data_IF_565063750566
#
_entry.id   IF_565063750566
#
_cell.length_a   1.000
_cell.length_b   1.000
_cell.length_c   1.000
_cell.angle_alpha   90.00
_cell.angle_beta   90.00
_cell.angle_gamma   90.00
#
_symmetry.space_group_name_H-M   'P 1'
#
loop_
_entity.id
_entity.type
_entity.pdbx_description
1 polymer ?
#
# COMPACT_ATOMS: atom_id res chain seq x y z
N UNK A 1 -19.50 49.38 34.22
CA UNK A 1 -20.33 48.64 33.32
C UNK A 1 -19.73 47.86 32.35
N UNK A 2 -19.38 46.48 32.47
CA UNK A 2 -18.58 45.56 31.77
C UNK A 2 -19.26 44.98 30.39
N UNK A 3 -18.32 45.04 29.89
CA UNK A 3 -18.37 44.37 28.92
C UNK A 3 -18.20 43.38 28.36
N UNK A 4 -19.62 42.66 28.66
CA UNK A 4 -19.89 41.22 28.59
C UNK A 4 -19.45 40.94 27.20
N UNK A 5 -18.09 39.84 27.03
CA UNK A 5 -17.71 38.81 26.03
C UNK A 5 -18.74 38.70 24.85
N UNK A 6 -19.30 40.22 23.94
CA UNK A 6 -19.99 39.74 22.72
C UNK A 6 -19.30 38.46 22.04
N UNK A 7 -19.35 37.69 21.94
CA UNK A 7 -18.71 36.57 21.12
C UNK A 7 -19.63 36.60 19.76
N UNK A 8 -19.24 36.99 18.90
CA UNK A 8 -20.02 36.89 17.81
C UNK A 8 -20.60 35.19 17.32
N UNK A 9 -21.67 35.28 17.26
CA UNK A 9 -21.87 33.98 16.74
C UNK A 9 -21.56 33.60 15.35
N UNK A 10 -20.53 32.87 15.68
CA UNK A 10 -19.94 32.25 14.56
C UNK A 10 -20.95 31.42 13.42
N UNK A 11 -20.80 32.13 12.42
CA UNK A 11 -21.84 31.66 11.18
C UNK A 11 -21.88 30.25 10.84
N UNK A 12 -22.86 29.64 10.89
CA UNK A 12 -22.51 27.73 10.56
C UNK A 12 -21.45 27.92 9.71
N UNK A 13 -21.28 28.50 8.34
CA UNK A 13 -20.10 28.04 7.55
C UNK A 13 -18.95 28.54 8.38
N UNK A 14 -18.46 29.19 8.83
CA UNK A 14 -17.62 29.55 9.61
C UNK A 14 -16.87 28.17 10.55
N UNK A 15 -18.14 27.82 11.51
CA UNK A 15 -17.91 26.58 11.76
C UNK A 15 -17.42 25.16 11.84
N UNK A 16 -17.96 25.34 10.48
CA UNK A 16 -17.51 23.96 9.42
C UNK A 16 -16.40 23.64 8.66
N UNK A 17 -15.78 25.28 8.61
CA UNK A 17 -14.48 25.59 8.39
C UNK A 17 -13.52 25.41 9.41
N UNK A 18 -14.20 25.50 10.50
CA UNK A 18 -12.86 25.52 11.75
C UNK A 18 -13.32 24.21 11.98
N UNK A 19 -13.90 23.44 12.10
CA UNK A 19 -13.95 21.75 12.36
C UNK A 19 -12.96 21.02 11.41
N UNK A 20 -13.03 21.31 10.14
CA UNK A 20 -12.30 20.49 9.00
C UNK A 20 -10.86 21.28 9.13
N UNK A 21 -10.55 22.20 9.17
CA UNK A 21 -9.11 23.13 9.54
C UNK A 21 -8.66 22.62 10.61
N UNK A 22 -9.41 22.42 11.72
CA UNK A 22 -8.66 21.67 12.87
C UNK A 22 -8.62 19.97 12.70
N UNK A 23 -9.72 19.09 12.35
CA UNK A 23 -9.37 17.79 11.71
C UNK A 23 -7.67 17.85 10.77
N UNK A 24 -7.84 18.52 9.70
CA UNK A 24 -6.93 18.50 8.73
C UNK A 24 -5.38 18.76 9.59
N UNK A 25 -5.31 19.79 11.00
CA UNK A 25 -4.00 20.09 12.07
C UNK A 25 -3.68 18.63 12.60
N UNK A 26 -4.54 17.88 13.08
CA UNK A 26 -4.74 16.64 13.67
C UNK A 26 -4.06 15.94 12.96
N UNK A 27 -4.55 15.73 11.64
CA UNK A 27 -4.00 14.53 10.71
C UNK A 27 -2.34 14.75 10.29
N UNK A 28 -2.51 16.27 10.47
CA UNK A 28 -0.51 16.73 9.74
C UNK A 28 0.09 16.19 11.26
N UNK A 29 -0.36 16.07 12.22
CA UNK A 29 0.08 15.59 14.13
C UNK A 29 -0.05 14.25 14.14
N UNK A 30 -0.58 13.54 13.03
CA UNK A 30 -1.07 12.51 13.27
C UNK A 30 -1.63 11.81 14.18
N UNK A 31 -2.24 12.43 14.96
CA UNK A 31 -3.61 12.40 15.75
C UNK A 31 -4.62 12.02 15.15
N UNK A 32 -4.89 10.51 14.71
CA UNK A 32 -5.95 10.39 14.20
C UNK A 32 -7.43 10.51 14.79
N UNK A 33 -7.11 10.35 15.81
CA UNK A 33 -8.74 10.29 16.87
C UNK A 33 -9.29 11.49 16.88
N UNK A 34 -8.49 12.63 17.20
CA UNK A 34 -8.50 13.93 17.40
C UNK A 34 -9.40 14.36 16.09
N UNK A 35 -8.45 14.06 14.56
CA UNK A 35 -8.99 14.52 13.41
C UNK A 35 -10.51 13.39 12.91
N UNK A 36 -10.49 12.30 13.39
CA UNK A 36 -11.50 11.75 13.20
C UNK A 36 -13.41 12.88 14.01
N UNK A 37 -12.70 12.94 14.83
CA UNK A 37 -13.67 13.65 16.29
C UNK A 37 -14.07 14.84 15.31
N UNK A 38 -13.01 15.92 14.84
CA UNK A 38 -13.75 17.16 14.19
C UNK A 38 -14.23 17.30 12.61
N UNK A 39 -13.67 16.19 11.94
CA UNK A 39 -14.73 15.59 11.01
C UNK A 39 -16.03 15.40 11.22
N UNK A 40 -16.35 14.42 11.94
CA UNK A 40 -17.85 13.83 12.25
C UNK A 40 -17.93 14.97 13.16
N UNK A 41 -18.06 16.04 13.60
CA UNK A 41 -18.64 17.80 13.81
C UNK A 41 -18.54 17.91 12.60
N UNK A 42 -17.47 18.56 11.97
CA UNK A 42 -17.74 19.14 10.48
C UNK A 42 -19.15 18.98 9.97
N UNK A 43 -19.26 17.58 9.62
CA UNK A 43 -20.05 16.63 8.78
C UNK A 43 -21.68 16.79 9.47
N UNK A 44 -21.85 16.63 10.61
CA UNK A 44 -23.04 17.27 11.82
C UNK A 44 -23.63 18.44 11.07
N UNK A 45 -22.68 19.00 10.83
CA UNK A 45 -22.83 20.77 10.54
C UNK A 45 -23.22 20.91 8.87
N UNK A 46 -22.21 19.82 7.78
CA UNK A 46 -22.53 19.55 6.33
C UNK A 46 -22.25 18.64 5.78
N UNK A 47 -23.56 17.47 6.36
CA UNK A 47 -23.31 16.04 5.96
C UNK A 47 -22.76 15.75 4.32
N UNK A 48 -23.21 16.78 3.63
CA UNK A 48 -22.85 16.18 2.05
C UNK A 48 -21.33 17.42 1.84
N UNK A 49 -20.71 17.30 2.67
CA UNK A 49 -19.51 17.75 1.97
C UNK A 49 -18.57 16.76 1.88
N UNK A 50 -18.05 16.88 0.16
CA UNK A 50 -17.48 15.92 -0.28
C UNK A 50 -15.67 15.46 0.18
N UNK A 51 -15.38 16.79 0.46
CA UNK A 51 -13.31 16.87 0.86
C UNK A 51 -14.00 16.46 2.45
N UNK A 52 -14.78 16.70 3.30
CA UNK A 52 -14.77 16.24 4.79
C UNK A 52 -15.44 14.65 5.23
N UNK A 53 -15.97 14.17 4.12
CA UNK A 53 -16.52 12.94 3.88
C UNK A 53 -15.34 11.97 3.25
N UNK A 54 -14.69 12.16 2.54
CA UNK A 54 -13.76 11.48 1.93
C UNK A 54 -12.69 11.70 3.26
N UNK A 55 -11.73 12.91 3.02
CA UNK A 55 -11.20 12.91 4.92
C UNK A 55 -11.46 11.92 5.83
N UNK A 56 -12.62 11.72 6.00
CA UNK A 56 -12.95 11.35 7.05
C UNK A 56 -13.31 9.60 6.94
N UNK A 57 -13.14 9.11 5.93
CA UNK A 57 -12.92 7.89 5.42
C UNK A 57 -11.89 7.49 5.50
N UNK A 58 -10.32 8.38 5.00
CA UNK A 58 -9.21 8.24 4.73
C UNK A 58 -8.41 8.28 6.50
N UNK A 59 -8.76 8.66 6.92
CA UNK A 59 -9.03 8.78 8.87
C UNK A 59 -9.14 7.59 9.16
N UNK A 60 -10.09 7.04 9.23
CA UNK A 60 -11.12 5.94 9.34
C UNK A 60 -9.62 4.75 9.32
N UNK A 61 -9.74 4.46 8.17
CA UNK A 61 -8.40 4.04 7.08
C UNK A 61 -7.05 4.00 7.97
N UNK A 62 -6.79 4.81 8.06
CA UNK A 62 -5.47 4.70 8.90
C UNK A 62 -5.67 4.75 10.44
N UNK A 63 -6.48 4.61 11.07
CA UNK A 63 -7.27 4.18 12.31
C UNK A 63 -7.14 2.58 12.22
N UNK A 64 -7.72 1.78 11.31
CA UNK A 64 -7.97 0.41 11.66
C UNK A 64 -9.30 -0.07 11.36
N UNK A 65 -10.20 1.54 11.28
CA UNK A 65 -11.47 0.96 11.41
C UNK A 65 -12.38 0.57 10.78
N UNK A 66 -12.05 -0.76 9.55
CA UNK A 66 -12.25 -0.76 8.02
C UNK A 66 -13.62 -0.40 8.20
N UNK A 67 -14.32 -1.51 8.38
CA UNK A 67 -15.95 -0.90 8.24
C UNK A 67 -16.81 0.01 8.14
N UNK A 68 -15.72 1.02 9.02
CA UNK A 68 -16.72 2.55 9.32
C UNK A 68 -15.75 3.07 8.01
N UNK A 69 -14.38 3.21 7.95
CA UNK A 69 -13.99 3.24 6.23
C UNK A 69 -14.48 3.34 5.13
N UNK A 70 -15.52 1.64 5.21
CA UNK A 70 -15.84 1.34 3.35
C UNK A 70 -16.59 1.94 3.30
N UNK A 71 -17.81 1.86 4.29
CA UNK A 71 -19.13 2.54 4.61
C UNK A 71 -19.07 4.50 4.25
N UNK A 72 -17.87 5.13 5.00
CA UNK A 72 -17.50 6.63 4.76
C UNK A 72 -17.37 6.52 3.24
N UNK A 73 -16.05 6.26 2.80
CA UNK A 73 -15.51 5.79 1.41
C UNK A 73 -16.48 5.49 0.22
N UNK A 74 -17.86 4.45 0.47
CA UNK A 74 -18.96 5.29 -0.47
C UNK A 74 -19.45 6.23 -0.47
N UNK A 75 -19.74 6.69 0.67
CA UNK A 75 -20.35 7.74 0.81
C UNK A 75 -19.74 9.09 -0.13
N UNK A 76 -18.11 9.18 -0.08
CA UNK A 76 -17.32 10.12 -0.66
C UNK A 76 -17.26 9.48 -1.92
N UNK A 77 -17.60 8.67 -2.72
CA UNK A 77 -17.69 7.74 -4.16
C UNK A 77 -19.13 8.81 -4.28
N UNK A 78 -20.37 8.36 -3.42
CA UNK A 78 -21.26 8.78 -4.15
C UNK A 78 -21.20 10.56 -4.26
N UNK A 79 -20.54 11.19 -3.54
CA UNK A 79 -20.58 12.84 -3.60
C UNK A 79 -19.61 13.34 -4.68
N UNK A 80 -18.55 12.38 -4.68
CA UNK A 80 -17.46 12.63 -5.64
C UNK A 80 -16.97 11.33 -6.48
N UNK A 81 -17.88 11.59 -7.88
CA UNK A 81 -18.01 10.23 -8.70
C UNK A 81 -16.85 10.49 -9.47
N UNK A 82 -16.24 10.95 -10.07
CA UNK A 82 -15.01 11.17 -10.88
C UNK A 82 -14.07 11.70 -10.45
N UNK A 83 -13.55 11.69 -9.08
CA UNK A 83 -12.59 11.47 -8.05
C UNK A 83 -12.14 10.36 -7.93
N UNK A 84 -10.79 9.73 -8.29
CA UNK A 84 -9.64 8.46 -8.78
C UNK A 84 -9.38 8.26 -7.32
N UNK A 85 -9.48 9.26 -6.12
CA UNK A 85 -9.29 8.93 -4.79
C UNK A 85 -9.88 8.22 -4.05
N UNK A 86 -11.14 8.77 -4.21
CA UNK A 86 -12.20 7.98 -3.53
C UNK A 86 -12.24 6.50 -3.46
N UNK A 87 -12.57 6.03 -4.89
CA UNK A 87 -12.90 5.01 -5.34
C UNK A 87 -10.94 3.96 -5.30
N UNK A 88 -10.12 4.49 -4.88
CA UNK A 88 -8.97 4.58 -4.50
C UNK A 88 -8.91 3.77 -3.37
N UNK A 89 -9.61 4.70 -2.56
CA UNK A 89 -9.82 4.51 -0.82
C UNK A 89 -10.80 3.45 -0.42
N UNK A 90 -11.83 3.50 -1.18
CA UNK A 90 -12.68 2.15 -1.20
C UNK A 90 -11.92 0.82 -1.56
N UNK A 91 -11.12 0.40 -2.64
CA UNK A 91 -10.10 -0.20 -2.46
C UNK A 91 -9.25 -0.73 -1.35
N UNK A 92 -8.41 0.06 -1.50
CA UNK A 92 -7.63 0.41 -0.01
C UNK A 92 -8.19 -0.24 0.73
N UNK A 93 -9.17 -0.02 1.50
CA UNK A 93 -10.16 -0.61 2.87
C UNK A 93 -10.32 -1.96 2.63
N UNK A 94 -11.01 -2.07 1.52
CA UNK A 94 -11.12 -3.86 0.86
C UNK A 94 -10.00 -4.51 1.07
N UNK A 95 -8.70 -4.26 0.88
CA UNK A 95 -7.62 -5.04 0.80
C UNK A 95 -7.32 -5.47 2.35
N UNK A 96 -7.39 -4.04 3.06
CA UNK A 96 -6.93 -4.28 4.58
C UNK A 96 -8.32 -5.14 5.39
N UNK A 97 -9.79 -5.50 4.64
CA UNK A 97 -10.56 -6.46 5.14
C UNK A 97 -10.20 -7.50 4.51
N UNK A 98 -9.09 -7.69 3.76
CA UNK A 98 -9.22 -8.92 3.27
C UNK A 98 -9.68 -9.34 1.99
N UNK A 99 -10.63 -8.38 1.78
CA UNK A 99 -11.70 -8.48 0.78
C UNK A 99 -11.47 -8.33 -0.73
N UNK A 100 -10.17 -9.42 -1.15
CA UNK A 100 -10.01 -9.58 -2.63
C UNK A 100 -10.01 -9.18 -3.86
N UNK A 101 -10.92 -10.00 -3.76
CA UNK A 101 -11.73 -10.42 -4.93
C UNK A 101 -13.02 -9.13 -5.59
N UNK A 102 -13.40 -7.80 -4.42
CA UNK A 102 -13.85 -6.87 -4.68
C UNK A 102 -12.94 -5.88 -4.59
N UNK A 103 -11.78 -5.75 -3.96
CA UNK A 103 -10.63 -4.89 -4.29
C UNK A 103 -10.47 -5.16 -5.77
N UNK A 104 -10.27 -6.26 -6.46
CA UNK A 104 -9.73 -6.59 -7.41
C UNK A 104 -10.76 -5.49 -8.32
N UNK A 105 -12.05 -5.96 -8.29
CA UNK A 105 -13.30 -5.11 -8.85
C UNK A 105 -13.07 -3.79 -9.05
N UNK A 106 -12.84 -3.37 -7.62
CA UNK A 106 -12.86 -1.47 -7.59
C UNK A 106 -11.40 -1.01 -8.00
N UNK A 107 -10.51 -1.72 -8.22
CA UNK A 107 -9.14 -1.16 -8.66
C UNK A 107 -9.53 -1.45 -10.40
N UNK A 108 -9.97 -2.72 -10.84
CA UNK A 108 -9.72 -2.70 -12.35
C UNK A 108 -10.76 -1.60 -12.85
N UNK A 109 -11.86 -1.49 -12.19
CA UNK A 109 -12.81 -0.18 -12.58
C UNK A 109 -12.29 1.00 -12.39
N UNK A 110 -11.45 1.48 -11.35
CA UNK A 110 -11.17 2.77 -11.61
C UNK A 110 -9.99 2.85 -12.74
N UNK A 111 -9.26 1.39 -12.55
CA UNK A 111 -7.95 1.61 -13.85
C UNK A 111 -8.90 2.19 -15.22
N UNK A 112 -10.14 1.47 -15.41
CA UNK A 112 -10.67 1.53 -17.02
C UNK A 112 -11.14 2.88 -17.03
N UNK A 113 -11.52 3.75 -16.11
CA UNK A 113 -11.70 5.10 -15.65
C UNK A 113 -11.17 6.03 -16.16
N UNK A 114 -10.25 5.57 -15.05
CA UNK A 114 -8.65 6.64 -15.33
C UNK A 114 -7.16 5.58 -15.13
N UNK A 115 -7.11 5.10 -16.60
CA UNK A 115 -5.53 5.15 -17.34
C UNK A 115 -4.30 4.59 -16.14
N UNK A 116 -4.21 6.43 -16.05
CA UNK A 116 -3.18 7.07 -16.02
C UNK A 116 -2.75 6.70 -13.92
N UNK A 117 -3.90 6.28 -13.80
CA UNK A 117 -4.07 6.32 -11.48
C UNK A 117 -3.05 5.30 -11.32
N UNK A 118 -1.79 5.46 -11.01
CA UNK A 118 -0.96 4.54 -11.24
C UNK A 118 -1.37 3.48 -9.89
N UNK A 119 -1.80 4.29 -8.72
CA UNK A 119 -1.90 3.37 -7.58
C UNK A 119 -3.05 2.79 -7.46
N UNK A 120 -3.89 2.55 -8.71
CA UNK A 120 -4.53 1.56 -8.55
C UNK A 120 -4.18 0.24 -9.45
N UNK A 121 -2.94 0.73 -9.77
CA UNK A 121 -2.34 -0.10 -10.63
C UNK A 121 -1.77 -1.38 -10.07
N UNK A 122 -0.76 -0.37 -9.23
CA UNK A 122 0.14 -0.96 -7.64
C UNK A 122 -0.92 -1.92 -7.19
N UNK A 123 -2.33 -1.70 -6.46
CA UNK A 123 -3.34 -2.38 -5.76
C UNK A 123 -4.07 -3.15 -6.67
N UNK A 124 -4.06 -3.12 -7.35
CA UNK A 124 -4.64 -3.86 -8.55
C UNK A 124 -3.74 -5.28 -8.56
N UNK A 125 -2.52 -4.75 -9.13
CA UNK A 125 -0.99 -6.34 -9.07
C UNK A 125 -1.30 -6.98 -7.38
N UNK A 126 -1.39 -5.87 -6.59
CA UNK A 126 -1.23 -6.82 -5.08
C UNK A 126 -2.37 -7.51 -4.59
N UNK A 127 -3.45 -6.93 -5.02
CA UNK A 127 -4.88 -8.14 -5.18
C UNK A 127 -4.69 -9.21 -5.60
N UNK A 128 -4.53 -9.21 -6.89
CA UNK A 128 -4.53 -9.92 -7.61
C UNK A 128 -3.28 -11.11 -7.45
N UNK A 129 -2.00 -10.81 -6.92
CA UNK A 129 -1.08 -11.75 -6.42
C UNK A 129 -1.84 -12.95 -5.08
N UNK A 130 -2.25 -11.84 -4.22
CA UNK A 130 -3.00 -12.83 -2.92
C UNK A 130 -4.09 -13.65 -3.91
N UNK A 131 -4.99 -13.34 -4.70
CA UNK A 131 -5.44 -14.17 -5.69
C UNK A 131 -5.18 -15.21 -6.22
N UNK A 132 -3.57 -15.57 -6.22
CA UNK A 132 -3.11 -16.22 -6.99
C UNK A 132 -3.08 -16.03 -8.67
N UNK A 133 -3.87 -14.83 -9.28
CA UNK A 133 -3.53 -14.78 -10.62
C UNK A 133 -2.85 -14.04 -11.11
N UNK A 134 -1.50 -14.26 -11.01
CA UNK A 134 -0.13 -14.02 -11.43
C UNK A 134 0.16 -13.82 -12.51
N UNK A 135 -0.37 -14.50 -13.54
CA UNK A 135 -0.61 -14.01 -15.27
C UNK A 135 -1.13 -12.43 -15.22
N UNK A 136 -2.34 -12.60 -14.72
CA UNK A 136 -3.68 -11.21 -14.64
C UNK A 136 -2.51 -10.03 -13.76
N UNK A 137 -1.57 -10.77 -13.19
CA UNK A 137 -0.57 -9.63 -12.03
C UNK A 137 0.68 -9.02 -12.91
N UNK A 138 0.98 -9.73 -13.75
CA UNK A 138 2.15 -9.68 -14.82
C UNK A 138 1.86 -8.84 -15.84
N UNK A 139 0.26 -8.88 -16.30
CA UNK A 139 -0.20 -8.35 -17.38
C UNK A 139 -0.61 -6.91 -17.05
N UNK A 140 -1.21 -6.96 -16.03
CA UNK A 140 -1.36 -5.38 -15.26
C UNK A 140 0.02 -4.76 -15.53
N UNK A 141 0.83 -5.14 -14.38
CA UNK A 141 2.03 -4.37 -13.97
C UNK A 141 3.22 -4.30 -15.50
N UNK A 142 3.37 -5.17 -16.20
CA UNK A 142 4.26 -4.75 -17.34
C UNK A 142 3.52 -3.70 -17.92
N UNK A 143 2.22 -3.46 -18.13
CA UNK A 143 2.01 -2.67 -19.03
C UNK A 143 1.59 -1.24 -18.22
N UNK A 144 1.59 -1.69 -16.71
CA UNK A 144 2.15 -0.25 -15.81
C UNK A 144 2.60 0.76 -16.13
N UNK A 145 4.14 -0.71 -16.03
CA UNK A 145 5.60 0.00 -15.82
C UNK A 145 6.46 0.65 -17.75
N UNK A 146 5.56 0.00 -18.44
CA UNK A 146 5.83 -0.10 -19.89
C UNK A 146 5.41 1.62 -20.13
N UNK A 147 4.42 2.04 -19.57
CA UNK A 147 3.50 3.47 -19.83
C UNK A 147 4.38 4.71 -18.41
N UNK A 148 5.15 4.21 -17.84
CA UNK A 148 5.05 5.02 -16.36
C UNK A 148 6.56 6.02 -17.26
N UNK A 149 6.13 7.45 -17.21
CA UNK A 149 7.21 8.23 -17.40
C UNK A 149 7.78 8.58 -16.12
N UNK A 150 8.78 8.52 -16.21
CA UNK A 150 10.19 8.88 -15.02
C UNK A 150 10.41 7.25 -14.16
N UNK A 151 10.29 7.48 -13.22
CA UNK A 151 10.93 6.42 -12.42
C UNK A 151 9.59 5.68 -11.67
N UNK A 152 10.08 4.33 -12.35
CA UNK A 152 8.91 3.18 -11.96
C UNK A 152 8.28 2.85 -10.29
N UNK A 153 7.13 3.26 -9.94
CA UNK A 153 7.07 2.89 -8.23
C UNK A 153 7.60 1.65 -7.96
N UNK A 154 8.19 1.52 -6.92
CA UNK A 154 9.11 0.72 -6.23
C UNK A 154 8.17 -0.49 -5.56
N UNK A 155 7.05 -0.83 -5.64
CA UNK A 155 5.75 -1.39 -5.28
C UNK A 155 5.05 -2.46 -6.38
N UNK A 156 4.99 -1.78 -7.01
CA UNK A 156 4.98 -1.94 -8.83
C UNK A 156 5.78 -3.16 -9.05
N UNK A 157 7.03 -2.95 -9.15
CA UNK A 157 8.22 -3.67 -9.24
C UNK A 157 8.51 -4.72 -8.48
N UNK A 158 8.29 -4.50 -7.28
CA UNK A 158 7.98 -5.29 -6.15
C UNK A 158 7.02 -6.66 -6.69
N UNK A 159 5.89 -6.32 -6.75
CA UNK A 159 4.69 -6.89 -6.82
C UNK A 159 5.14 -7.59 -8.39
N UNK A 160 5.74 -6.92 -9.28
CA UNK A 160 5.80 -7.75 -10.75
C UNK A 160 6.96 -8.87 -10.52
N UNK A 161 7.67 -8.55 -9.92
CA UNK A 161 9.04 -9.70 -9.30
C UNK A 161 8.85 -10.56 -8.51
N UNK A 162 7.58 -10.63 -7.51
CA UNK A 162 6.99 -12.03 -6.87
C UNK A 162 6.07 -12.73 -7.68
N UNK A 163 5.28 -11.61 -9.07
CA UNK A 163 4.35 -12.31 -10.08
C UNK A 163 5.35 -13.48 -10.86
N UNK A 164 6.61 -12.97 -11.45
CA UNK A 164 7.48 -13.42 -11.68
C UNK A 164 8.23 -14.57 -11.61
N UNK A 165 8.22 -14.48 -10.11
CA UNK A 165 8.75 -15.69 -8.96
C UNK A 165 7.33 -16.69 -8.80
N UNK A 166 6.73 -16.91 -9.05
CA UNK A 166 5.29 -18.04 -8.99
C UNK A 166 4.91 -18.10 -9.97
N UNK A 167 5.52 -17.80 -11.25
CA UNK A 167 5.31 -18.12 -12.29
C UNK A 167 6.67 -18.72 -13.27
N UNK A 168 7.09 -18.97 -12.22
CA UNK A 168 9.02 -19.84 -12.27
C UNK A 168 9.72 -18.82 -13.34
N UNK A 169 9.72 -17.55 -13.59
CA UNK A 169 10.49 -16.56 -14.49
C UNK A 169 11.31 -16.19 -13.52
N UNK A 170 12.35 -16.89 -13.06
CA UNK A 170 13.02 -16.63 -11.96
C UNK A 170 14.49 -15.40 -12.32
N UNK A 171 14.91 -15.46 -13.58
CA UNK A 171 16.16 -14.89 -13.81
C UNK A 171 14.89 -13.20 -13.92
N UNK A 172 13.69 -13.01 -14.54
CA UNK A 172 13.44 -11.76 -14.84
C UNK A 172 12.85 -11.22 -13.70
N UNK A 173 12.73 -11.95 -12.63
CA UNK A 173 12.37 -11.42 -11.14
C UNK A 173 13.44 -11.11 -10.45
N UNK A 174 14.92 -11.82 -10.68
CA UNK A 174 15.83 -11.31 -9.87
C UNK A 174 16.53 -10.40 -10.68
N UNK A 175 16.47 -10.34 -11.99
CA UNK A 175 16.84 -8.89 -12.81
C UNK A 175 16.25 -7.87 -11.88
N UNK A 176 14.58 -7.88 -11.99
CA UNK A 176 14.10 -6.70 -11.84
C UNK A 176 13.92 -6.29 -10.73
N UNK A 177 14.58 -7.36 -9.76
CA UNK A 177 14.58 -6.73 -8.16
C UNK A 177 15.99 -6.21 -7.80
N UNK A 178 17.02 -6.76 -8.49
CA UNK A 178 18.51 -6.01 -8.44
C UNK A 178 18.33 -4.55 -9.40
N UNK A 179 18.06 -4.63 -10.04
CA UNK A 179 17.62 -3.44 -10.95
C UNK A 179 17.29 -2.71 -10.07
N UNK A 180 16.00 -2.74 -9.90
CA UNK A 180 15.66 -1.94 -9.16
C UNK A 180 16.13 -1.21 -7.61
N UNK A 181 16.56 -1.67 -6.85
CA UNK A 181 17.17 -1.42 -5.36
C UNK A 181 18.80 -0.98 -6.15
N UNK A 182 19.19 -1.09 -6.99
CA UNK A 182 20.47 -0.41 -7.83
C UNK A 182 19.74 0.97 -7.99
N UNK A 183 18.91 1.02 -8.69
CA UNK A 183 18.18 2.69 -9.10
C UNK A 183 17.76 3.74 -7.43
N UNK A 184 16.89 2.73 -6.67
CA UNK A 184 16.64 3.18 -6.13
C UNK A 184 17.22 2.86 -4.60
N UNK A 185 18.01 3.07 -3.81
CA UNK A 185 19.18 2.16 -2.75
C UNK A 185 18.57 2.39 -1.38
N UNK A 186 17.60 3.69 -1.39
CA UNK A 186 17.01 4.19 -0.40
C UNK A 186 15.46 4.09 -0.33
N UNK A 187 15.07 3.18 -1.13
CA UNK A 187 13.67 2.93 -1.34
C UNK A 187 13.55 2.53 0.12
N UNK A 188 12.22 3.24 0.79
CA UNK A 188 11.40 2.04 2.03
C UNK A 188 11.06 0.79 1.95
N UNK A 189 10.78 0.04 1.22
CA UNK A 189 10.95 -1.27 0.77
C UNK A 189 12.11 -2.18 0.49
N UNK A 190 13.35 -1.65 0.85
CA UNK A 190 14.63 -2.19 0.51
C UNK A 190 14.95 -3.30 1.27
N UNK A 191 14.66 -3.57 2.42
CA UNK A 191 14.42 -5.21 3.06
C UNK A 191 13.59 -6.29 2.48
N UNK A 192 12.43 -5.49 1.62
CA UNK A 192 11.48 -6.66 1.23
C UNK A 192 11.99 -6.79 0.00
N UNK A 193 12.68 -6.36 -0.70
CA UNK A 193 13.77 -6.37 -1.89
C UNK A 193 14.47 -7.46 -1.71
N UNK A 194 15.33 -7.12 -0.58
CA UNK A 194 16.94 -8.13 -0.55
C UNK A 194 15.86 -9.21 -0.11
N UNK A 195 14.60 -9.24 1.07
CA UNK A 195 14.42 -11.29 0.89
C UNK A 195 13.56 -11.64 -0.05
N UNK A 196 13.36 -11.17 -0.96
CA UNK A 196 12.64 -11.18 -2.26
C UNK A 196 13.79 -12.38 -3.10
N UNK A 197 15.00 -11.09 -3.13
CA UNK A 197 16.48 -11.59 -3.85
C UNK A 197 16.32 -13.00 -3.29
N UNK A 198 16.82 -13.15 -1.53
CA UNK A 198 17.12 -14.33 -1.04
C UNK A 198 16.26 -15.52 -1.64
N UNK A 199 15.07 -14.90 -1.19
CA UNK A 199 13.97 -16.11 -1.73
C UNK A 199 14.23 -16.73 -2.98
N UNK A 200 14.23 -15.75 -4.11
CA UNK A 200 14.56 -16.13 -5.60
C UNK A 200 15.99 -16.97 -5.74
N UNK A 201 16.75 -16.62 -5.54
CA UNK A 201 18.23 -17.06 -5.34
C UNK A 201 18.32 -18.91 -4.62
N UNK A 202 17.64 -18.50 -3.66
CA UNK A 202 17.06 -19.85 -2.99
C UNK A 202 16.68 -20.71 -3.93
N UNK A 203 15.39 -20.57 -4.38
CA UNK A 203 14.88 -21.44 -5.77
C UNK A 203 15.95 -21.93 -6.99
N UNK A 204 16.37 -20.81 -7.20
CA UNK A 204 17.50 -21.32 -7.77
C UNK A 204 19.04 -21.65 -7.39
N UNK A 205 18.69 -22.74 -6.51
CA UNK A 205 19.98 -23.50 -5.98
C UNK A 205 21.24 -22.61 -5.76
N UNK A 206 21.44 -20.89 -5.69
CA UNK A 206 22.29 -20.49 -5.06
C UNK A 206 22.12 -19.53 -3.87
N UNK A 207 22.38 -20.88 -3.24
CA UNK A 207 22.13 -20.76 -1.81
C UNK A 207 23.34 -19.91 -0.88
N UNK A 208 24.29 -19.88 -1.37
CA UNK A 208 25.37 -18.70 -0.62
C UNK A 208 25.19 -17.82 -0.89
N UNK A 209 24.30 -16.70 -2.14
CA UNK A 209 24.08 -15.89 -2.61
C UNK A 209 22.54 -15.04 -1.83
N UNK A 210 22.00 -16.11 -1.50
CA UNK A 210 20.62 -15.82 -0.98
C UNK A 210 20.88 -15.89 0.71
N UNK A 211 21.76 -16.29 1.27
CA UNK A 211 22.33 -15.89 2.10
C UNK A 211 22.55 -15.12 2.91
N UNK A 212 23.56 -14.75 1.80
CA UNK A 212 23.94 -13.02 2.24
C UNK A 212 22.72 -11.89 2.25
N UNK A 213 21.84 -12.01 0.95
CA UNK A 213 20.90 -11.58 0.49
C UNK A 213 20.01 -11.57 1.69
N UNK A 214 19.76 -12.16 2.20
CA UNK A 214 18.64 -12.11 3.32
C UNK A 214 19.29 -11.75 4.83
N UNK A 215 20.73 -12.10 5.04
CA UNK A 215 21.38 -11.11 6.03
C UNK A 215 21.24 -10.03 5.98
N UNK A 216 21.51 -9.25 4.50
CA UNK A 216 21.75 -7.66 3.85
C UNK A 216 19.83 -7.18 4.34
N UNK A 217 19.11 -8.05 4.42
CA UNK A 217 17.98 -7.36 4.35
C UNK A 217 17.01 -7.63 6.25
N UNK A 218 18.07 -8.57 6.52
CA UNK A 218 17.69 -8.38 8.60
C UNK A 218 18.74 -7.46 8.85
N UNK A 219 20.31 -6.57 8.22
CA UNK A 219 20.31 -5.38 8.62
C UNK A 219 19.26 -4.33 8.78
N UNK A 220 18.68 -3.98 7.30
CA UNK A 220 18.02 -3.01 6.99
C UNK A 220 16.50 -3.38 8.17
N UNK A 221 15.88 -4.31 8.22
CA UNK A 221 14.98 -4.73 8.85
C UNK A 221 14.73 -5.45 10.15
N UNK A 222 15.78 -5.96 11.53
CA UNK A 222 16.10 -6.65 11.75
C UNK A 222 14.45 -7.80 12.88
N UNK A 223 12.91 -6.95 12.20
CA UNK A 223 12.14 -7.83 12.72
C UNK A 223 11.07 -8.50 12.34
N UNK A 224 11.87 -8.26 10.43
CA UNK A 224 11.41 -8.75 9.50
C UNK A 224 11.07 -10.32 9.66
N UNK A 225 9.95 -10.92 10.25
CA UNK A 225 9.94 -12.43 10.78
C UNK A 225 9.81 -13.26 9.24
N UNK A 226 9.33 -13.03 8.46
CA UNK A 226 9.84 -13.83 6.87
C UNK A 226 10.84 -14.18 6.60
N UNK A 227 11.85 -13.13 7.11
CA UNK A 227 13.28 -13.38 6.60
C UNK A 227 13.93 -13.95 7.08
N UNK A 228 13.70 -14.07 8.69
CA UNK A 228 14.51 -15.11 9.82
C UNK A 228 14.12 -16.53 9.00
N UNK A 229 12.82 -16.94 8.66
CA UNK A 229 12.35 -18.06 8.33
C UNK A 229 13.21 -17.90 6.86
N UNK A 230 12.84 -17.57 6.14
CA UNK A 230 13.58 -17.84 4.96
C UNK A 230 15.04 -18.18 4.82
N UNK A 231 15.78 -17.05 6.07
CA UNK A 231 17.36 -17.70 6.05
C UNK A 231 17.70 -19.16 6.74
N UNK A 232 16.80 -19.23 7.61
CA UNK A 232 16.85 -20.86 8.38
C UNK A 232 16.75 -21.57 7.10
N UNK A 233 15.77 -21.98 6.08
CA UNK A 233 15.70 -22.85 5.21
C UNK A 233 16.98 -22.54 4.03
N UNK A 234 17.62 -21.33 4.44
CA UNK A 234 18.62 -21.48 2.96
C UNK A 234 19.75 -21.97 4.19
N UNK A 235 20.19 -21.93 5.56
CA UNK A 235 21.13 -22.20 6.06
C UNK A 235 21.03 -23.96 6.15
N UNK A 236 19.34 -24.72 6.20
CA UNK A 236 19.42 -26.28 6.33
C UNK A 236 19.88 -26.32 5.06
N UNK A 237 19.53 -25.84 3.77
CA UNK A 237 20.22 -26.18 2.53
C UNK A 237 21.52 -26.42 2.60
N UNK A 238 22.42 -25.13 2.97
CA UNK A 238 23.33 -25.01 3.00
C UNK A 238 24.29 -26.48 3.98
N UNK A 239 23.83 -26.63 4.77
CA UNK A 239 24.12 -27.98 5.92
C UNK A 239 24.29 -29.21 4.81
N UNK A 240 22.98 -29.65 3.99
CA UNK A 240 22.81 -30.71 3.61
C UNK A 240 23.93 -30.77 2.18
N UNK A 241 24.41 -29.64 1.41
CA UNK A 241 24.65 -29.44 0.64
C UNK A 241 26.87 -29.74 1.02
N UNK A 242 26.60 -29.50 2.35
CA UNK A 242 28.25 -29.40 2.85
C UNK A 242 28.05 -30.63 3.10
N UNK A 243 27.23 -31.53 3.91
CA UNK A 243 27.40 -33.14 4.32
C UNK A 243 27.55 -34.03 3.01
N UNK A 244 27.11 -33.41 1.59
CA UNK A 244 27.02 -34.78 0.45
C UNK A 244 28.36 -34.61 -0.36
N UNK A 245 28.71 -33.41 0.25
CA UNK A 245 30.45 -33.47 -0.16
C UNK A 245 31.47 -34.14 0.23
N UNK A 246 31.00 -35.10 1.60
CA UNK A 246 32.05 -35.52 2.58
C UNK A 246 31.76 -37.05 2.39
N UNK A 247 30.61 -37.50 1.98
CA UNK A 247 30.08 -39.07 1.20
C UNK A 247 30.76 -39.35 0.67
#
# INVERSE_FOLDING_TARGET
>A
MTLKDYKRPTHPRNKVIEHFTKADRCLAEKNLADAESFYKKGLQDAPGHPAGTFNLGVTLLRQGKFAEALEVSRQAVALAPDNPETHFTVGATLTEMSQWEEAVTVFSDLIAAHPGFMKAHVGLGGALLVCERNEDAITVLEKTLSRAAGEPPDLACLHLAVAYFHTGRLEESLHLLRDTLRRQPKTPYAALFLYNIGTVLLASERVQESILALRQSLTVAPHLAETHLKLADALLVAGEVSSDRYS
#
